data_IF_145499506299
#
_entry.id   IF_145499506299
#
_cell.length_a   1.000
_cell.length_b   1.000
_cell.length_c   1.000
_cell.angle_alpha   90.00
_cell.angle_beta   90.00
_cell.angle_gamma   90.00
#
_symmetry.space_group_name_H-M   'P 1'
#
loop_
_entity.id
_entity.type
_entity.pdbx_description
1 polymer ?
#
# COMPACT_ATOMS: atom_id res chain seq x y z
N UNK A 1 -1.62 -19.93 11.38
CA UNK A 1 -3.19 -20.41 10.20
C UNK A 1 -3.57 -19.26 11.06
N UNK A 2 -4.40 -18.34 10.59
CA UNK A 2 -5.62 -18.18 11.47
C UNK A 2 -7.10 -18.56 10.61
N UNK A 3 -8.28 -18.82 11.11
CA UNK A 3 -9.32 -19.74 10.63
C UNK A 3 -11.03 -19.13 11.39
N UNK A 4 -11.55 -19.66 11.34
CA UNK A 4 -12.88 -19.57 11.81
C UNK A 4 -13.77 -21.23 11.46
N UNK A 5 -14.34 -21.55 12.38
CA UNK A 5 -14.81 -22.43 12.54
C UNK A 5 -16.07 -22.70 12.25
N UNK A 6 -17.01 -23.23 11.11
CA UNK A 6 -18.56 -22.88 10.73
C UNK A 6 -19.58 -23.12 11.94
N UNK A 7 -20.19 -22.06 12.26
CA UNK A 7 -20.98 -21.69 13.28
C UNK A 7 -20.46 -21.05 14.79
N UNK A 8 -18.86 -21.11 14.86
CA UNK A 8 -18.53 -20.38 15.86
C UNK A 8 -18.62 -19.12 15.77
N UNK A 9 -18.55 -18.87 16.82
CA UNK A 9 -18.37 -16.93 17.00
C UNK A 9 -16.89 -16.79 17.00
N UNK A 10 -16.08 -15.77 16.57
CA UNK A 10 -14.84 -15.66 16.66
C UNK A 10 -14.28 -16.90 16.01
N UNK A 11 -12.66 -16.29 16.22
CA UNK A 11 -11.68 -16.83 15.16
C UNK A 11 -10.60 -17.77 16.03
N UNK A 12 -9.75 -19.00 15.57
CA UNK A 12 -8.66 -19.84 16.28
C UNK A 12 -7.70 -19.38 15.34
N UNK A 13 -6.44 -19.73 15.89
CA UNK A 13 -4.90 -19.86 15.35
C UNK A 13 -4.77 -21.36 15.38
N UNK A 14 -4.34 -21.95 14.44
CA UNK A 14 -3.47 -23.40 14.27
C UNK A 14 -2.19 -22.99 14.30
N UNK A 15 -1.05 -23.82 14.44
CA UNK A 15 0.37 -24.14 13.84
C UNK A 15 0.48 -24.85 12.34
N UNK A 16 0.92 -23.87 11.34
CA UNK A 16 1.09 -25.10 10.08
C UNK A 16 1.65 -26.34 9.99
N UNK A 17 2.30 -26.55 11.10
CA UNK A 17 2.73 -27.64 11.40
C UNK A 17 2.61 -28.61 11.57
N UNK A 18 1.35 -28.83 12.42
CA UNK A 18 0.16 -29.78 12.72
C UNK A 18 -1.17 -29.28 12.95
N UNK A 19 -1.41 -28.30 12.46
CA UNK A 19 -2.68 -27.92 12.32
C UNK A 19 -3.84 -28.13 13.25
N UNK A 20 -3.20 -28.48 14.47
CA UNK A 20 -4.39 -28.25 15.47
C UNK A 20 -4.85 -26.90 15.96
N UNK A 21 -5.81 -26.96 16.36
CA UNK A 21 -6.85 -25.80 16.50
C UNK A 21 -6.09 -25.23 17.83
N UNK A 22 -5.89 -23.87 17.97
CA UNK A 22 -5.95 -23.67 19.70
C UNK A 22 -7.33 -23.51 20.64
N UNK A 23 -7.26 -23.91 21.59
CA UNK A 23 -8.30 -23.94 22.75
C UNK A 23 -8.86 -22.63 22.90
N UNK A 24 -7.98 -21.76 22.99
CA UNK A 24 -8.25 -20.11 22.93
C UNK A 24 -9.08 -19.56 21.64
N UNK A 25 -9.98 -18.32 21.80
CA UNK A 25 -10.39 -17.89 20.72
C UNK A 25 -8.91 -16.46 20.53
N UNK A 26 -9.10 -16.31 18.67
CA UNK A 26 -8.14 -15.83 18.74
C UNK A 26 -8.78 -14.55 18.01
N UNK A 27 -8.62 -13.27 18.52
CA UNK A 27 -9.52 -11.82 18.24
C UNK A 27 -10.97 -12.03 18.67
N UNK A 28 -11.50 -10.95 18.76
CA UNK A 28 -13.05 -10.76 18.96
C UNK A 28 -13.83 -11.76 18.79
N UNK A 29 -14.35 -12.26 20.44
CA UNK A 29 -15.41 -12.87 20.42
C UNK A 29 -16.68 -12.73 20.30
N UNK A 30 -17.36 -11.82 19.00
CA UNK A 30 -18.52 -11.51 19.14
C UNK A 30 -19.13 -11.42 18.26
N UNK A 31 -18.27 -11.86 16.98
CA UNK A 31 -18.75 -11.53 15.45
C UNK A 31 -18.50 -12.70 14.78
N UNK A 32 -19.45 -13.54 13.82
CA UNK A 32 -19.03 -14.25 12.67
C UNK A 32 -18.55 -13.33 11.68
N UNK A 33 -17.32 -14.01 11.12
CA UNK A 33 -16.68 -13.41 10.40
C UNK A 33 -16.55 -14.15 8.94
N UNK A 34 -16.94 -13.46 7.68
CA UNK A 34 -17.61 -13.90 6.53
C UNK A 34 -16.04 -13.86 5.43
N UNK A 35 -15.14 -13.05 5.38
CA UNK A 35 -13.81 -13.34 4.79
C UNK A 35 -12.65 -12.90 5.44
N UNK A 36 -11.63 -13.34 5.47
CA UNK A 36 -10.51 -12.70 5.58
C UNK A 36 -9.27 -12.99 5.11
N UNK A 37 -7.86 -11.80 5.41
CA UNK A 37 -7.09 -11.80 5.06
C UNK A 37 -5.69 -11.03 5.52
N UNK A 38 -4.73 -12.20 5.04
CA UNK A 38 -3.45 -11.20 6.28
C UNK A 38 -2.91 -10.50 5.33
N UNK A 39 -2.41 -9.28 5.68
CA UNK A 39 -1.43 -8.17 5.38
C UNK A 39 -0.47 -8.60 5.16
N UNK A 40 0.66 -8.99 4.01
CA UNK A 40 1.70 -9.33 3.58
C UNK A 40 2.67 -8.02 4.36
N UNK A 41 2.87 -7.40 4.48
CA UNK A 41 3.32 -6.31 5.03
C UNK A 41 3.95 -6.18 6.56
N UNK A 42 2.18 -6.57 7.25
CA UNK A 42 2.91 -6.48 9.17
C UNK A 42 2.19 -7.54 10.06
N UNK A 43 1.22 -8.46 8.65
CA UNK A 43 0.54 -9.44 9.49
C UNK A 43 -0.56 -9.29 10.37
N UNK A 44 -0.78 -8.17 9.88
CA UNK A 44 -2.71 -7.66 10.28
C UNK A 44 -3.31 -8.64 10.01
N UNK A 45 -4.31 -8.91 10.17
CA UNK A 45 -6.14 -9.77 9.75
C UNK A 45 -6.62 -8.83 9.47
N UNK A 46 -7.09 -8.11 8.57
CA UNK A 46 -8.38 -7.88 8.40
C UNK A 46 -9.48 -9.06 8.23
N UNK A 47 -10.59 -8.67 8.78
CA UNK A 47 -11.79 -9.64 9.04
C UNK A 47 -13.24 -8.91 8.61
N UNK A 48 -13.99 -9.61 7.80
CA UNK A 48 -15.03 -8.96 7.39
C UNK A 48 -16.45 -9.73 8.29
N UNK A 49 -17.61 -8.46 8.60
CA UNK A 49 -18.43 -8.61 9.89
C UNK A 49 -19.70 -8.15 8.53
N UNK A 50 -20.73 -8.84 8.19
CA UNK A 50 -21.66 -8.71 7.44
C UNK A 50 -22.92 -9.62 7.76
N UNK A 51 -24.17 -8.73 7.92
CA UNK A 51 -25.69 -9.40 7.54
C UNK A 51 -25.82 -9.26 6.39
N UNK A 52 -25.27 -9.18 5.27
CA UNK A 52 -25.99 -9.40 4.15
C UNK A 52 -26.85 -8.55 3.23
N UNK A 53 -27.15 -7.50 4.19
CA UNK A 53 -28.19 -6.73 3.58
C UNK A 53 -27.21 -5.10 3.71
N UNK A 54 -27.10 -4.92 5.16
CA UNK A 54 -26.28 -3.47 4.92
C UNK A 54 -25.01 -3.61 4.92
N UNK A 55 -24.43 -1.74 4.45
CA UNK A 55 -22.92 -1.83 4.73
C UNK A 55 -22.02 -2.81 5.68
N UNK A 56 -21.43 -3.57 5.19
CA UNK A 56 -20.40 -4.48 6.06
C UNK A 56 -19.27 -3.55 6.94
N UNK A 57 -18.66 -4.61 8.08
CA UNK A 57 -18.03 -3.70 8.57
C UNK A 57 -16.55 -4.52 8.36
N UNK A 58 -15.57 -3.93 8.06
CA UNK A 58 -13.81 -4.52 8.34
C UNK A 58 -13.15 -4.07 9.33
N UNK A 59 -13.11 -5.38 10.17
CA UNK A 59 -12.27 -4.62 11.00
C UNK A 59 -10.83 -5.08 10.89
N UNK A 60 -9.86 -4.88 11.35
CA UNK A 60 -8.37 -4.50 11.38
C UNK A 60 -7.74 -5.06 12.94
N UNK A 61 -7.18 -6.37 12.94
CA UNK A 61 -6.74 -7.27 13.81
C UNK A 61 -5.00 -7.08 13.88
N UNK A 62 -4.54 -6.86 15.04
CA UNK A 62 -3.12 -7.19 14.83
C UNK A 62 -2.99 -8.28 15.04
N UNK A 63 -1.00 -8.63 15.30
CA UNK A 63 -0.89 -9.62 15.31
C UNK A 63 -1.01 -10.80 16.51
N UNK A 64 -1.37 -10.36 17.51
CA UNK A 64 -1.90 -10.74 18.71
C UNK A 64 -3.78 -11.11 18.92
N UNK A 65 -4.66 -10.53 17.99
CA UNK A 65 -5.98 -10.47 17.67
C UNK A 65 -6.31 -9.57 18.83
N UNK A 66 -5.78 -7.96 18.68
CA UNK A 66 -6.22 -6.99 19.27
C UNK A 66 -7.11 -6.01 18.01
N UNK A 67 -8.54 -5.28 18.02
CA UNK A 67 -9.21 -4.95 17.14
C UNK A 67 -8.41 -3.35 17.41
N UNK A 68 -7.61 -2.92 15.95
CA UNK A 68 -7.01 -2.03 15.55
C UNK A 68 -7.42 -0.80 15.52
N UNK A 69 -8.52 -1.08 14.61
CA UNK A 69 -9.33 -0.29 13.90
C UNK A 69 -10.58 -0.92 12.84
N UNK A 70 -11.40 -0.26 12.29
CA UNK A 70 -12.65 -0.50 11.59
C UNK A 70 -12.98 0.30 10.16
N UNK A 71 -13.31 -0.26 9.44
CA UNK A 71 -14.70 0.73 8.46
C UNK A 71 -15.39 0.07 7.72
N UNK A 72 -15.95 0.86 7.03
CA UNK A 72 -17.03 0.32 6.35
C UNK A 72 -17.03 -0.11 5.06
N UNK A 73 -17.53 -1.13 4.38
CA UNK A 73 -17.18 -1.45 2.98
C UNK A 73 -18.80 -1.66 2.39
N UNK A 74 -18.67 -2.22 1.14
CA UNK A 74 -19.94 -2.90 0.41
C UNK A 74 -20.95 -3.21 1.48
N UNK A 75 -22.15 -4.18 0.67
CA UNK A 75 -23.02 -5.45 1.88
C UNK A 75 -22.22 -6.82 1.90
N UNK A 76 -21.54 -7.28 0.94
CA UNK A 76 -20.67 -8.37 0.88
C UNK A 76 -19.50 -8.15 0.39
N UNK A 77 -18.91 -7.58 1.06
CA UNK A 77 -17.46 -7.55 0.69
C UNK A 77 -16.45 -9.54 0.43
N UNK A 78 -16.47 -9.89 -0.26
CA UNK A 78 -16.26 -11.22 -0.28
C UNK A 78 -14.46 -11.98 -0.26
N UNK A 79 -13.98 -10.48 -0.77
CA UNK A 79 -11.81 -10.89 -1.01
C UNK A 79 -11.61 -9.56 -0.98
N UNK A 80 -10.29 -9.79 -0.10
CA UNK A 80 -9.52 -8.45 -0.19
C UNK A 80 -7.82 -8.96 -0.84
N UNK A 81 -7.53 -7.95 -1.02
CA UNK A 81 -5.96 -8.23 -1.95
C UNK A 81 -5.82 -6.86 -1.46
N UNK A 82 -4.42 -6.93 -1.34
CA UNK A 82 -3.39 -6.12 -0.65
C UNK A 82 -2.38 -5.57 -1.91
N UNK A 83 -1.78 -4.33 -2.27
CA UNK A 83 -1.39 -3.56 -3.00
C UNK A 83 -0.08 -3.62 -2.22
N UNK A 84 0.79 -4.70 -2.38
CA UNK A 84 2.13 -4.61 -1.60
C UNK A 84 3.61 -4.06 -2.69
N UNK A 85 3.30 -3.19 -3.72
CA UNK A 85 3.98 -2.70 -4.48
C UNK A 85 5.02 -1.87 -3.80
N UNK A 86 6.03 -1.98 -3.14
CA UNK A 86 7.10 -1.37 -3.24
C UNK A 86 7.29 -0.38 -4.22
N UNK A 87 7.27 0.98 -3.94
CA UNK A 87 7.42 2.36 -4.75
C UNK A 87 9.16 2.08 -4.88
N UNK A 88 9.29 1.26 -5.97
CA UNK A 88 10.57 1.08 -6.56
C UNK A 88 10.60 2.39 -7.38
N UNK A 89 11.07 3.22 -6.88
CA UNK A 89 11.44 4.30 -7.60
C UNK A 89 11.02 6.08 -7.44
N UNK A 90 10.76 5.95 -5.96
CA UNK A 90 10.61 6.65 -5.39
C UNK A 90 11.31 6.70 -4.17
N UNK A 91 12.55 6.74 -3.97
CA UNK A 91 13.40 6.34 -2.96
C UNK A 91 13.81 8.09 -2.75
N UNK A 92 13.43 9.19 -2.01
CA UNK A 92 13.74 10.15 -2.23
C UNK A 92 13.73 11.13 -3.47
N UNK A 93 12.28 11.43 -4.01
CA UNK A 93 12.36 12.70 -4.15
C UNK A 93 12.87 13.30 -3.25
N UNK A 94 14.26 14.02 -3.48
CA UNK A 94 14.60 15.05 -2.18
C UNK A 94 13.51 16.58 -2.68
N UNK A 95 12.64 16.07 -2.13
CA UNK A 95 11.25 17.18 -2.78
C UNK A 95 11.92 18.52 -1.63
N UNK A 96 13.14 18.57 -0.75
CA UNK A 96 13.55 19.64 0.27
C UNK A 96 14.96 20.16 -0.19
N UNK A 97 15.80 19.47 -1.54
CA UNK A 97 16.72 19.82 -2.17
C UNK A 97 15.92 20.02 -3.72
N UNK A 98 16.29 21.74 -3.61
CA UNK A 98 15.93 21.97 -5.33
C UNK A 98 16.39 21.09 -6.32
N UNK A 99 15.22 20.90 -7.18
CA UNK A 99 15.29 20.54 -8.68
C UNK A 99 16.55 20.58 -9.11
N UNK A 100 17.71 19.48 -9.47
CA UNK A 100 19.08 19.71 -10.23
C UNK A 100 18.98 19.32 -11.46
N UNK A 101 19.45 19.94 -12.30
CA UNK A 101 19.98 20.09 -13.74
C UNK A 101 20.41 18.36 -13.88
N UNK A 102 19.99 17.80 -14.41
CA UNK A 102 20.37 15.99 -14.93
C UNK A 102 20.86 16.25 -16.41
N UNK A 103 20.16 17.40 -17.00
CA UNK A 103 20.67 16.94 -18.63
C UNK A 103 20.50 18.00 -19.39
N UNK A 104 20.76 18.50 -20.33
CA UNK A 104 21.36 20.09 -20.71
C UNK A 104 20.98 19.73 -22.69
N UNK A 105 20.01 20.72 -23.14
CA UNK A 105 20.16 20.25 -24.52
C UNK A 105 19.53 21.50 -25.62
N UNK A 106 19.83 21.82 -26.87
CA UNK A 106 19.23 22.24 -27.58
C UNK A 106 17.98 21.91 -28.25
N UNK A 107 17.10 22.92 -29.02
CA UNK A 107 15.99 22.50 -29.63
C UNK A 107 15.77 21.32 -30.72
N UNK A 108 17.53 21.08 -30.53
CA UNK A 108 17.09 19.75 -32.00
C UNK A 108 17.34 18.65 -30.69
N UNK A 109 17.37 18.86 -29.38
CA UNK A 109 17.73 17.36 -28.83
C UNK A 109 19.09 16.83 -28.45
N UNK A 110 20.27 17.94 -29.27
CA UNK A 110 21.65 17.30 -28.92
C UNK A 110 22.09 17.88 -27.41
N UNK A 111 23.04 17.35 -27.34
CA UNK A 111 23.51 17.96 -25.66
C UNK A 111 24.58 19.21 -25.58
N UNK A 112 23.95 19.64 -24.73
CA UNK A 112 24.23 21.31 -24.78
C UNK A 112 25.99 21.76 -24.71
N UNK A 113 26.59 22.00 -25.59
CA UNK A 113 28.10 22.05 -25.14
C UNK A 113 28.71 23.58 -24.46
N UNK A 114 29.41 23.95 -23.19
CA UNK A 114 30.26 24.59 -23.00
C UNK A 114 30.42 25.71 -23.86
N UNK A 115 29.73 27.33 -24.47
CA UNK A 115 29.75 27.98 -25.55
C UNK A 115 28.56 28.32 -26.20
N UNK A 116 28.19 27.42 -25.86
CA UNK A 116 26.52 27.52 -26.89
C UNK A 116 25.70 28.90 -26.63
N UNK A 117 25.48 28.86 -27.81
CA UNK A 117 24.48 30.12 -27.43
C UNK A 117 22.67 29.89 -28.19
N UNK A 118 22.07 30.70 -27.43
CA UNK A 118 20.54 30.29 -28.02
C UNK A 118 19.56 29.80 -27.12
N UNK A 119 18.73 29.10 -27.29
CA UNK A 119 17.79 28.01 -26.19
C UNK A 119 18.45 27.06 -25.92
N UNK A 120 18.85 26.60 -25.01
CA UNK A 120 18.51 25.57 -23.68
C UNK A 120 17.42 24.92 -23.13
N UNK A 121 17.17 23.42 -23.22
CA UNK A 121 16.56 23.26 -22.64
C UNK A 121 17.08 22.38 -21.60
N UNK A 122 16.74 22.71 -20.38
CA UNK A 122 17.29 21.68 -19.09
C UNK A 122 16.36 20.74 -18.60
N UNK A 123 17.08 19.05 -18.64
CA UNK A 123 15.92 18.68 -17.81
C UNK A 123 16.53 18.36 -16.63
N UNK A 124 15.39 18.47 -15.90
CA UNK A 124 15.65 18.19 -14.21
C UNK A 124 15.40 16.93 -13.26
N UNK A 125 15.54 16.53 -11.96
CA UNK A 125 16.18 15.55 -11.25
C UNK A 125 14.42 15.19 -10.95
N UNK A 126 13.55 16.13 -10.68
CA UNK A 126 11.98 16.02 -11.01
C UNK A 126 11.12 15.79 -12.47
N UNK A 127 12.12 15.33 -12.72
CA UNK A 127 10.97 15.17 -14.82
C UNK A 127 10.53 16.84 -15.22
N UNK A 128 10.72 17.54 -14.23
CA UNK A 128 10.45 19.13 -14.97
C UNK A 128 11.04 19.31 -15.84
N UNK A 129 10.68 20.36 -16.84
CA UNK A 129 11.84 21.21 -17.70
C UNK A 129 11.54 22.40 -17.60
N UNK A 130 12.85 23.13 -17.83
CA UNK A 130 13.48 24.10 -17.97
C UNK A 130 14.12 24.80 -18.95
N UNK A 131 13.15 26.02 -19.78
CA UNK A 131 13.50 26.64 -20.88
C UNK A 131 14.49 27.77 -20.66
N UNK A 132 15.92 28.40 -20.99
CA UNK A 132 16.50 29.17 -20.84
C UNK A 132 17.09 30.11 -22.13
N UNK A 133 17.15 30.95 -22.41
CA UNK A 133 17.84 31.61 -23.63
C UNK A 133 19.77 32.20 -22.86
N UNK A 134 20.51 31.29 -23.25
CA UNK A 134 21.68 32.08 -23.29
C UNK A 134 22.36 32.73 -24.18
N UNK A 135 22.67 34.06 -23.92
CA UNK A 135 23.02 35.01 -24.79
C UNK A 135 24.89 35.12 -25.14
N UNK A 136 25.32 36.38 -25.45
CA UNK A 136 26.60 36.40 -25.18
C UNK A 136 26.95 36.83 -24.26
#
# INVERSE_FOLDING_TARGET
LVFQIEEEIGMRKASVSDLTPSAEMWGPATDVYYSMAVSPVNGDVYATVTNFVDAAEVQILDVSGTLISSFQAGAIPGGMAFDVRTVVGMTDLDMFEGSRVVGEFDLMGRVWAQGNKGIKIETMSDQTTRVSYVAE
#
